data_IF_243648552815
#
_entry.id   IF_243648552815
#
_cell.length_a   1.000
_cell.length_b   1.000
_cell.length_c   1.000
_cell.angle_alpha   90.00
_cell.angle_beta   90.00
_cell.angle_gamma   90.00
#
_symmetry.space_group_name_H-M   'P 1'
#
loop_
_entity.id
_entity.type
_entity.pdbx_description
1 polymer ?
#
# COMPACT_ATOMS: atom_id res chain seq x y z
N UNK A 1 -29.80 -43.79 14.45
CA UNK A 1 -29.18 -44.66 13.60
C UNK A 1 -27.91 -42.77 13.45
N UNK A 2 -26.85 -43.13 13.90
CA UNK A 2 -25.83 -42.37 13.85
C UNK A 2 -24.95 -42.83 12.90
N UNK A 3 -24.22 -42.49 11.87
CA UNK A 3 -23.51 -43.58 11.04
C UNK A 3 -22.23 -43.21 11.43
N UNK A 4 -21.71 -43.94 11.45
CA UNK A 4 -20.25 -44.72 11.87
C UNK A 4 -19.60 -43.64 11.50
N UNK A 5 -18.28 -43.23 12.69
CA UNK A 5 -17.17 -42.57 12.31
C UNK A 5 -15.85 -43.30 10.87
N UNK A 6 -15.58 -42.90 9.71
CA UNK A 6 -14.53 -43.02 9.26
C UNK A 6 -13.36 -43.58 10.15
N UNK A 7 -12.59 -44.39 9.94
CA UNK A 7 -11.20 -44.55 11.02
C UNK A 7 -9.86 -43.22 9.79
N UNK A 8 -9.53 -42.56 11.31
CA UNK A 8 -8.42 -41.59 11.23
C UNK A 8 -7.42 -42.25 10.02
N UNK A 9 -6.65 -41.39 9.36
CA UNK A 9 -5.02 -42.11 8.77
C UNK A 9 -4.09 -41.70 9.66
N UNK A 10 -3.64 -42.74 9.65
CA UNK A 10 -2.65 -43.10 9.85
C UNK A 10 -1.43 -41.68 9.95
N UNK A 11 -0.96 -41.20 11.21
CA UNK A 11 -0.07 -40.30 11.41
C UNK A 11 1.19 -40.36 10.91
N UNK A 12 1.20 -40.08 9.56
CA UNK A 12 2.74 -39.90 8.65
C UNK A 12 2.69 -39.08 9.53
N UNK A 13 4.20 -38.68 10.30
CA UNK A 13 5.15 -37.47 11.13
C UNK A 13 5.42 -37.21 9.76
N UNK A 14 5.49 -35.58 9.67
CA UNK A 14 5.99 -35.05 8.78
C UNK A 14 7.11 -34.30 9.13
N UNK A 15 8.45 -34.83 8.77
CA UNK A 15 9.82 -34.55 8.66
C UNK A 15 10.33 -33.51 8.59
N UNK A 16 9.61 -32.39 8.05
CA UNK A 16 10.12 -31.13 7.47
C UNK A 16 9.87 -29.87 8.52
N UNK A 17 9.48 -29.98 9.89
CA UNK A 17 9.83 -28.49 10.52
C UNK A 17 10.26 -29.24 12.02
N UNK A 18 11.36 -28.98 11.84
CA UNK A 18 12.08 -28.27 13.52
C UNK A 18 11.92 -27.37 14.23
N UNK A 19 10.91 -26.56 14.30
CA UNK A 19 10.28 -25.65 15.26
C UNK A 19 8.91 -26.40 15.82
N UNK A 20 9.19 -27.07 16.87
CA UNK A 20 7.82 -27.33 17.31
C UNK A 20 7.01 -26.59 18.21
N UNK A 21 6.49 -26.15 17.21
CA UNK A 21 5.22 -25.32 18.25
C UNK A 21 3.73 -25.07 17.36
N UNK A 22 3.10 -26.14 17.65
CA UNK A 22 1.98 -26.79 16.77
C UNK A 22 0.74 -26.17 17.63
N UNK A 23 0.50 -25.00 16.79
CA UNK A 23 -0.75 -24.33 16.90
C UNK A 23 -1.90 -25.53 16.57
N UNK A 24 -2.81 -25.87 17.20
CA UNK A 24 -3.70 -26.79 16.99
C UNK A 24 -4.92 -26.23 16.38
N UNK A 25 -4.65 -26.73 15.00
CA UNK A 25 -5.88 -26.04 14.16
C UNK A 25 -7.05 -26.37 14.28
N UNK A 26 -7.83 -25.90 14.95
CA UNK A 26 -8.98 -25.50 15.12
C UNK A 26 -9.87 -25.89 14.35
N UNK A 27 -10.65 -26.98 13.87
CA UNK A 27 -10.99 -27.30 12.61
C UNK A 27 -12.08 -26.55 12.75
N UNK A 28 -12.50 -25.25 12.02
CA UNK A 28 -13.80 -24.54 11.73
C UNK A 28 -14.98 -25.38 10.82
N UNK A 29 -16.06 -25.61 11.03
CA UNK A 29 -17.23 -25.99 10.33
C UNK A 29 -17.61 -24.75 9.59
N UNK A 30 -17.77 -25.32 8.57
CA UNK A 30 -18.66 -24.57 7.34
C UNK A 30 -19.70 -23.94 7.61
N UNK A 31 -19.61 -22.39 8.15
CA UNK A 31 -20.87 -21.99 8.68
C UNK A 31 -20.17 -20.96 9.74
N UNK A 32 -19.27 -21.35 10.35
CA UNK A 32 -18.70 -20.42 11.42
C UNK A 32 -18.40 -19.22 10.71
N UNK A 33 -18.96 -17.85 11.53
CA UNK A 33 -18.23 -16.40 10.90
C UNK A 33 -16.83 -16.00 11.29
N UNK A 34 -15.86 -17.38 11.62
CA UNK A 34 -14.60 -16.87 11.89
C UNK A 34 -13.97 -18.29 11.03
N UNK A 35 -14.59 -18.38 9.77
CA UNK A 35 -14.18 -19.35 9.24
C UNK A 35 -13.29 -18.79 7.95
N UNK A 36 -12.41 -18.71 7.49
CA UNK A 36 -12.07 -18.11 6.22
C UNK A 36 -11.28 -17.06 6.90
N UNK A 37 -11.32 -16.31 8.25
CA UNK A 37 -10.42 -15.43 8.67
C UNK A 37 -8.70 -15.79 9.10
N UNK A 38 -7.94 -15.33 9.05
CA UNK A 38 -6.86 -15.68 9.38
C UNK A 38 -6.98 -15.43 10.92
N UNK A 39 -6.13 -16.38 11.78
CA UNK A 39 -6.43 -16.05 13.09
C UNK A 39 -5.42 -14.80 13.86
N UNK A 40 -5.95 -14.21 14.66
CA UNK A 40 -5.55 -13.23 15.21
C UNK A 40 -3.89 -13.16 15.93
N UNK A 41 -3.22 -12.00 15.28
CA UNK A 41 -1.97 -12.15 15.66
C UNK A 41 -0.62 -13.21 14.56
N UNK A 42 -1.47 -13.39 13.57
CA UNK A 42 -0.91 -14.39 12.53
C UNK A 42 -0.24 -13.65 11.69
N UNK A 43 1.15 -13.52 11.56
CA UNK A 43 1.85 -12.90 10.36
C UNK A 43 0.83 -12.69 8.75
N UNK A 44 -0.23 -13.74 8.28
CA UNK A 44 -1.55 -13.39 7.44
C UNK A 44 -2.16 -12.12 7.90
N UNK A 45 -2.63 -11.91 9.05
CA UNK A 45 -3.40 -10.89 9.62
C UNK A 45 -2.83 -9.20 9.34
N UNK A 46 -1.41 -9.45 9.53
CA UNK A 46 -0.65 -8.22 9.31
C UNK A 46 -0.33 -7.84 8.06
N UNK A 47 -0.90 -8.38 6.94
CA UNK A 47 -1.07 -8.03 5.71
C UNK A 47 -1.63 -6.97 4.98
N UNK A 48 -2.26 -5.87 5.65
CA UNK A 48 -3.14 -5.13 5.23
C UNK A 48 -2.60 -3.88 6.26
N UNK A 49 -2.03 -3.18 5.92
CA UNK A 49 -1.65 -1.53 6.52
C UNK A 49 -0.62 -0.79 5.57
N UNK A 50 0.14 -1.08 4.65
CA UNK A 50 0.85 -0.27 4.45
C UNK A 50 0.96 -0.03 3.05
N UNK A 51 0.26 0.38 2.38
CA UNK A 51 -0.37 1.11 1.29
C UNK A 51 -1.02 2.19 1.26
N UNK A 52 -1.69 3.75 2.15
CA UNK A 52 -1.61 4.39 1.36
C UNK A 52 -0.94 5.22 0.44
N UNK A 53 -1.66 4.83 -1.09
CA UNK A 53 -0.20 5.36 -1.96
C UNK A 53 -0.49 6.87 -2.46
N UNK A 54 0.30 7.68 -1.84
CA UNK A 54 0.46 9.11 -1.77
C UNK A 54 1.51 8.95 -2.93
N UNK A 55 1.10 10.34 -3.66
CA UNK A 55 2.35 10.10 -4.86
C UNK A 55 2.75 11.93 -4.50
N UNK A 56 3.64 11.85 -4.24
CA UNK A 56 4.50 13.01 -4.00
C UNK A 56 5.94 13.07 -4.26
N UNK A 57 6.65 14.34 -5.35
CA UNK A 57 7.85 14.47 -6.17
C UNK A 57 8.67 15.64 -5.55
N UNK A 58 9.83 15.40 -5.54
CA UNK A 58 10.40 17.20 -5.49
C UNK A 58 10.36 18.02 -6.64
N UNK A 59 10.32 19.39 -6.91
CA UNK A 59 10.71 20.00 -7.19
C UNK A 59 11.84 19.96 -8.66
N UNK A 60 12.77 20.21 -7.37
CA UNK A 60 14.28 19.45 -8.54
C UNK A 60 14.18 18.08 -9.37
N UNK A 61 13.62 17.19 -8.74
CA UNK A 61 13.30 15.96 -9.38
C UNK A 61 12.70 16.12 -10.92
N UNK A 62 11.23 16.31 -10.36
CA UNK A 62 10.39 17.41 -11.66
C UNK A 62 10.62 18.17 -13.04
N UNK A 63 11.38 18.66 -12.30
CA UNK A 63 12.25 19.89 -13.11
C UNK A 63 13.19 19.55 -13.53
N UNK A 64 14.30 18.53 -13.47
CA UNK A 64 15.38 17.92 -14.31
C UNK A 64 14.82 17.01 -15.18
N UNK A 65 13.82 16.24 -14.80
CA UNK A 65 13.11 15.21 -16.10
C UNK A 65 12.37 15.98 -16.75
N UNK A 66 11.99 17.50 -16.78
CA UNK A 66 11.24 18.26 -17.72
C UNK A 66 12.20 19.39 -18.20
N UNK A 67 13.07 19.34 -17.91
CA UNK A 67 13.96 20.09 -18.91
C UNK A 67 14.48 20.03 -20.38
N UNK A 68 14.52 18.46 -20.57
CA UNK A 68 14.40 18.27 -21.73
C UNK A 68 13.52 17.95 -22.38
N UNK A 69 12.23 18.45 -21.99
CA UNK A 69 11.01 18.63 -22.45
C UNK A 69 10.39 19.61 -22.58
N UNK A 70 10.21 20.30 -21.55
CA UNK A 70 9.89 21.46 -22.04
C UNK A 70 10.18 22.88 -20.53
N UNK A 71 10.16 24.05 -20.75
CA UNK A 71 10.46 25.25 -19.60
C UNK A 71 8.95 25.45 -19.50
N UNK A 72 7.62 24.98 -19.75
CA UNK A 72 6.78 25.52 -19.36
C UNK A 72 6.37 24.74 -17.61
N UNK A 73 7.30 23.97 -17.10
CA UNK A 73 6.43 23.25 -16.28
C UNK A 73 6.24 24.34 -14.85
N UNK A 74 6.39 25.27 -14.51
CA UNK A 74 6.28 26.25 -13.55
C UNK A 74 4.62 26.91 -13.47
N UNK A 75 4.07 27.12 -15.12
CA UNK A 75 3.17 27.78 -15.50
C UNK A 75 2.18 26.36 -15.42
N UNK A 76 2.33 25.10 -15.85
CA UNK A 76 1.61 24.22 -15.90
C UNK A 76 1.02 23.61 -13.89
N UNK A 77 1.96 23.40 -13.34
CA UNK A 77 2.01 23.62 -11.82
C UNK A 77 1.20 24.59 -11.17
N UNK A 78 1.32 25.70 -11.77
CA UNK A 78 0.27 27.14 -10.89
C UNK A 78 -1.34 26.63 -11.43
N UNK A 79 -1.13 26.41 -12.91
CA UNK A 79 -2.66 26.12 -13.28
C UNK A 79 -2.83 24.61 -12.50
N UNK A 80 -2.38 23.75 -12.33
CA UNK A 80 -2.77 22.56 -11.38
C UNK A 80 -3.07 22.80 -10.59
N UNK A 81 -2.47 23.77 -9.50
CA UNK A 81 -2.89 24.45 -8.34
C UNK A 81 -4.23 24.50 -8.07
N UNK A 82 -4.43 25.80 -9.02
CA UNK A 82 -5.41 26.67 -9.60
C UNK A 82 -7.05 25.23 -9.24
N UNK A 83 -6.64 24.73 -9.72
CA UNK A 83 -7.71 23.29 -10.22
C UNK A 83 -8.12 21.93 -8.93
N UNK A 84 -7.20 22.45 -7.68
CA UNK A 84 -6.84 21.35 -6.82
C UNK A 84 -6.11 20.03 -7.10
N UNK A 85 -5.50 20.15 -8.07
CA UNK A 85 -5.40 18.83 -8.78
C UNK A 85 -3.75 18.46 -7.60
N UNK A 86 -3.04 19.46 -7.16
CA UNK A 86 -2.03 19.69 -6.55
C UNK A 86 -1.54 20.40 -5.02
N UNK A 87 -0.61 20.12 -4.41
CA UNK A 87 -0.65 20.26 -3.43
C UNK A 87 1.07 20.94 -3.46
N UNK A 88 1.21 21.75 -2.83
CA UNK A 88 2.97 22.33 -2.84
C UNK A 88 2.63 23.68 -1.47
N UNK A 89 3.73 24.37 -0.48
CA UNK A 89 3.40 24.92 0.42
C UNK A 89 3.09 26.37 -0.24
N UNK A 90 1.90 27.18 0.37
CA UNK A 90 1.09 28.61 -0.62
C UNK A 90 2.52 29.45 -0.09
N UNK A 91 3.49 29.65 0.49
CA UNK A 91 4.53 30.55 0.21
C UNK A 91 5.37 30.52 -0.61
N UNK A 92 5.07 30.23 -1.63
CA UNK A 92 5.58 30.29 -3.03
C UNK A 92 4.45 30.56 -4.32
N UNK A 93 4.66 31.45 -5.00
CA UNK A 93 4.03 32.15 -6.10
C UNK A 93 4.94 31.57 -7.38
N UNK A 94 6.00 31.35 -7.33
CA UNK A 94 7.16 31.16 -7.89
C UNK A 94 8.23 30.25 -7.76
N UNK A 95 8.65 29.10 -8.59
CA UNK A 95 9.60 27.81 -8.13
C UNK A 95 10.71 28.59 -8.96
N UNK A 96 11.82 29.10 -8.29
CA UNK A 96 13.10 29.21 -8.89
C UNK A 96 14.19 27.91 -8.64
N UNK A 97 14.64 27.67 -9.83
CA UNK A 97 15.65 26.56 -9.72
C UNK A 97 16.91 27.28 -8.63
N UNK A 98 17.57 26.29 -7.84
CA UNK A 98 18.21 26.49 -7.08
C UNK A 98 18.09 26.78 -5.82
N UNK A 99 16.75 27.54 -5.64
CA UNK A 99 15.94 27.64 -4.46
C UNK A 99 15.08 26.91 -3.80
N UNK A 100 14.09 26.50 -4.84
CA UNK A 100 13.03 25.84 -4.46
C UNK A 100 12.79 24.34 -4.56
N UNK A 101 14.04 23.77 -4.74
CA UNK A 101 14.95 22.40 -5.22
C UNK A 101 14.14 21.25 -4.28
N UNK A 102 14.05 21.83 -3.20
CA UNK A 102 13.45 20.92 -1.68
C UNK A 102 11.93 20.43 -1.80
N UNK A 103 11.02 21.78 -2.67
CA UNK A 103 9.87 22.14 -2.49
C UNK A 103 9.38 20.37 -2.63
N UNK A 104 8.03 19.78 -1.85
CA UNK A 104 7.33 18.51 -2.46
C UNK A 104 6.43 18.95 -3.12
N UNK A 105 6.08 18.23 -3.97
CA UNK A 105 4.36 18.57 -4.39
C UNK A 105 4.01 17.04 -4.40
N UNK A 106 2.69 17.53 -4.07
CA UNK A 106 1.91 16.28 -3.52
C UNK A 106 0.76 16.56 -4.25
N UNK A 107 0.32 14.84 -5.13
CA UNK A 107 -1.23 14.98 -5.85
C UNK A 107 -1.97 14.76 -5.00
N UNK A 108 -3.14 15.70 -5.23
CA UNK A 108 -4.14 15.60 -4.40
C UNK A 108 -5.28 14.99 -4.98
N UNK A 109 -5.55 15.26 -6.32
CA UNK A 109 -6.50 14.48 -6.90
C UNK A 109 -5.89 13.69 -8.00
N UNK A 110 -6.25 12.82 -8.52
CA UNK A 110 -6.27 12.12 -10.00
C UNK A 110 -7.26 12.86 -10.82
N UNK A 111 -6.68 12.77 -12.01
CA UNK A 111 -7.36 13.24 -12.88
C UNK A 111 -8.36 12.14 -13.16
N UNK A 112 -9.61 12.56 -13.62
CA UNK A 112 -10.67 11.45 -14.01
C UNK A 112 -10.26 11.65 -15.59
N UNK A 113 -10.00 10.29 -16.32
CA UNK A 113 -9.48 9.88 -17.53
C UNK A 113 -10.51 10.39 -18.55
#
# INVERSE_FOLDING_TARGET
>A
MVPSAPPLPDRLSNSYSKNSQVIPCRIYKKGDPEYGRPPKGSRTEQRDDSSTSTYEITFKQLFDFYTNISNKLVGILLRARKHGYIYFPDEYEILFQGKHDHVKITLLRMPSN
#
